data_IF_360141612481
#
_entry.id   IF_360141612481
#
_cell.length_a   1.000
_cell.length_b   1.000
_cell.length_c   1.000
_cell.angle_alpha   90.00
_cell.angle_beta   90.00
_cell.angle_gamma   90.00
#
_symmetry.space_group_name_H-M   'P 1'
#
loop_
_entity.id
_entity.type
_entity.pdbx_description
1 polymer ?
#
# COMPACT_ATOMS: atom_id res chain seq x y z
N UNK A 1 -4.01 -3.05 17.58
CA UNK A 1 -3.18 -1.60 16.36
C UNK A 1 -2.98 -0.77 17.21
N UNK A 2 -1.57 -0.17 16.63
CA UNK A 2 -1.07 1.29 17.14
C UNK A 2 -1.15 2.61 16.59
N UNK A 3 -2.32 2.37 15.78
CA UNK A 3 -2.71 3.68 14.56
C UNK A 3 -1.35 3.59 13.57
N UNK A 4 -0.81 4.54 12.87
CA UNK A 4 0.09 4.68 11.94
C UNK A 4 1.51 4.09 12.34
N UNK A 5 1.88 3.99 13.54
CA UNK A 5 2.82 3.44 13.75
C UNK A 5 2.64 2.00 14.30
N UNK A 6 2.07 1.26 14.01
CA UNK A 6 1.67 -0.51 13.92
C UNK A 6 3.14 -1.11 13.17
N UNK A 7 3.10 -0.77 12.08
CA UNK A 7 4.33 -1.51 11.23
C UNK A 7 5.63 -0.98 11.54
N UNK A 8 6.37 0.22 12.80
CA UNK A 8 7.11 0.37 12.82
C UNK A 8 7.50 -0.69 14.23
N UNK A 9 6.35 -0.27 14.67
CA UNK A 9 6.97 -1.04 16.35
C UNK A 9 6.59 -3.05 15.89
N UNK A 10 6.17 -3.33 14.85
CA UNK A 10 6.09 -4.50 14.78
C UNK A 10 7.64 -5.00 14.25
N UNK A 11 7.67 -4.05 13.19
CA UNK A 11 9.39 -4.32 12.84
C UNK A 11 10.57 -4.35 13.73
N UNK A 12 10.65 -2.97 14.56
CA UNK A 12 11.39 -3.16 15.63
C UNK A 12 11.26 -5.09 16.52
N UNK A 13 10.34 -5.19 17.32
CA UNK A 13 9.95 -5.97 17.57
C UNK A 13 10.54 -7.25 17.35
N UNK A 14 10.06 -7.77 15.68
CA UNK A 14 10.77 -9.33 14.93
C UNK A 14 12.11 -8.68 14.63
N UNK A 15 12.39 -7.12 14.46
CA UNK A 15 13.91 -7.66 14.20
C UNK A 15 14.59 -7.74 15.47
N UNK A 16 14.29 -7.06 16.90
CA UNK A 16 14.72 -7.96 18.30
C UNK A 16 15.00 -8.89 18.44
N UNK A 17 13.81 -9.57 17.99
CA UNK A 17 13.37 -10.93 18.15
C UNK A 17 14.79 -12.15 17.09
N UNK A 18 14.86 -11.15 16.16
CA UNK A 18 15.78 -12.18 15.36
C UNK A 18 17.44 -11.95 15.84
N UNK A 19 17.56 -10.78 16.56
CA UNK A 19 18.94 -10.45 17.14
C UNK A 19 19.41 -11.22 17.96
N UNK A 20 18.17 -11.55 18.84
CA UNK A 20 18.25 -12.19 20.22
C UNK A 20 18.25 -13.95 19.78
N UNK A 21 18.41 -14.31 18.53
CA UNK A 21 18.68 -15.76 18.42
C UNK A 21 19.61 -15.99 17.73
N UNK A 22 20.87 -15.29 17.97
CA UNK A 22 21.86 -15.26 17.21
C UNK A 22 22.22 -15.45 15.50
N UNK A 23 20.57 -15.17 15.03
CA UNK A 23 21.09 -15.12 13.35
C UNK A 23 21.92 -14.51 12.84
N UNK A 24 23.41 -15.15 11.99
CA UNK A 24 23.76 -13.54 11.31
C UNK A 24 23.26 -13.03 10.20
N UNK A 25 23.35 -11.66 10.23
CA UNK A 25 22.65 -11.21 10.05
C UNK A 25 24.01 -10.30 8.55
N UNK A 26 23.73 -9.94 7.58
CA UNK A 26 24.62 -9.58 6.55
C UNK A 26 24.11 -8.22 5.87
N UNK A 27 24.15 -7.17 6.41
CA UNK A 27 23.74 -5.85 6.37
C UNK A 27 25.00 -5.65 4.98
N UNK A 28 24.67 -4.53 4.11
CA UNK A 28 25.49 -4.53 2.41
C UNK A 28 25.26 -5.36 1.68
N UNK A 29 24.82 -6.16 1.76
CA UNK A 29 24.80 -7.28 0.45
C UNK A 29 23.73 -7.19 -0.07
N UNK A 30 24.01 -6.79 -1.49
CA UNK A 30 22.69 -7.03 -2.96
C UNK A 30 22.52 -8.27 -3.37
N UNK A 31 21.80 -8.99 -3.34
CA UNK A 31 21.50 -10.41 -3.42
C UNK A 31 21.31 -9.60 -5.08
N UNK A 32 21.51 -10.65 -5.78
CA UNK A 32 21.51 -10.26 -7.80
C UNK A 32 21.25 -11.49 -8.52
N UNK A 33 21.21 -12.79 -7.97
CA UNK A 33 20.72 -13.57 -8.40
C UNK A 33 20.53 -15.05 -7.57
N UNK A 34 19.40 -15.82 -8.03
CA UNK A 34 19.44 -17.11 -7.15
C UNK A 34 19.76 -18.03 -7.66
N UNK A 35 20.39 -19.31 -6.97
CA UNK A 35 21.24 -19.96 -7.32
C UNK A 35 20.09 -21.40 -7.72
N UNK A 36 20.11 -21.96 -8.24
CA UNK A 36 19.28 -22.94 -8.87
C UNK A 36 20.17 -24.27 -9.32
N UNK A 37 20.03 -25.75 -8.98
CA UNK A 37 20.59 -26.95 -9.55
C UNK A 37 19.30 -27.67 -10.23
N UNK A 38 19.88 -28.92 -10.86
CA UNK A 38 18.95 -29.67 -11.25
C UNK A 38 19.15 -30.94 -10.47
N UNK A 39 18.00 -32.07 -10.04
CA UNK A 39 18.18 -33.07 -10.08
C UNK A 39 18.30 -33.94 -10.69
N UNK A 40 17.77 -33.62 -11.83
CA UNK A 40 17.77 -34.30 -13.04
C UNK A 40 18.39 -33.35 -13.93
N UNK A 41 19.20 -34.46 -14.80
CA UNK A 41 19.86 -33.81 -16.05
C UNK A 41 18.90 -33.29 -16.98
N UNK A 42 18.32 -32.66 -17.34
CA UNK A 42 17.09 -31.97 -18.02
C UNK A 42 18.48 -30.98 -19.04
N UNK A 43 18.41 -31.97 -20.10
CA UNK A 43 19.49 -31.36 -21.46
C UNK A 43 18.96 -30.36 -21.97
N UNK A 44 18.42 -29.13 -21.07
CA UNK A 44 18.49 -27.52 -22.15
C UNK A 44 17.26 -27.02 -20.88
N UNK A 45 17.38 -26.82 -19.77
CA UNK A 45 17.35 -26.00 -18.30
C UNK A 45 18.13 -25.28 -18.22
N UNK A 46 18.09 -23.69 -18.61
CA UNK A 46 19.13 -22.70 -18.22
C UNK A 46 18.61 -22.28 -16.60
N UNK A 47 17.80 -22.90 -16.19
CA UNK A 47 17.42 -22.92 -14.49
C UNK A 47 16.85 -24.16 -13.97
N UNK A 48 17.39 -24.59 -13.13
CA UNK A 48 16.84 -25.44 -11.61
C UNK A 48 15.19 -25.43 -11.27
N UNK A 49 14.86 -26.89 -11.18
CA UNK A 49 14.05 -27.00 -9.76
C UNK A 49 13.95 -26.52 -8.51
N UNK A 50 15.47 -26.58 -8.13
CA UNK A 50 15.96 -26.48 -7.03
C UNK A 50 16.83 -25.29 -6.65
N UNK A 51 15.69 -24.33 -5.29
CA UNK A 51 17.10 -23.55 -5.21
C UNK A 51 18.08 -23.89 -4.44
N UNK A 52 19.61 -23.61 -4.44
CA UNK A 52 20.55 -24.05 -3.68
C UNK A 52 21.66 -23.01 -3.04
N UNK A 53 20.94 -21.78 -3.25
CA UNK A 53 21.64 -20.72 -2.48
C UNK A 53 21.48 -18.78 -3.22
N UNK A 54 21.97 -18.07 -2.92
CA UNK A 54 22.13 -16.91 -3.95
C UNK A 54 23.47 -16.31 -4.05
N UNK A 55 23.87 -15.33 -5.36
CA UNK A 55 24.72 -14.55 -5.51
C UNK A 55 24.71 -13.32 -5.02
N UNK A 56 25.25 -12.29 -4.03
CA UNK A 56 25.28 -11.33 -3.92
C UNK A 56 26.37 -10.54 -4.09
N UNK A 57 26.35 -8.98 -4.25
CA UNK A 57 27.35 -7.76 -4.02
C UNK A 57 27.79 -7.19 -2.90
N UNK A 58 28.51 -7.22 -2.55
CA UNK A 58 28.99 -6.74 -1.43
C UNK A 58 30.46 -5.72 -1.68
N UNK A 59 30.02 -4.65 -2.30
CA UNK A 59 31.09 -3.76 -2.62
C UNK A 59 32.28 -3.28 -1.21
N UNK A 60 31.88 -3.25 -0.12
CA UNK A 60 32.83 -3.14 0.58
C UNK A 60 33.96 -3.98 0.89
N UNK A 61 33.36 -5.63 0.36
CA UNK A 61 34.24 -6.64 0.15
C UNK A 61 34.63 -6.68 -0.87
N UNK A 62 35.06 -5.59 -2.06
CA UNK A 62 35.89 -5.94 -3.07
C UNK A 62 37.25 -5.52 -3.00
N UNK A 63 38.01 -6.60 -3.54
CA UNK A 63 39.30 -6.27 -3.44
C UNK A 63 39.79 -7.03 -2.38
N UNK A 64 38.72 -7.70 -1.41
CA UNK A 64 39.40 -8.40 -0.31
C UNK A 64 39.49 -9.94 -0.86
N UNK A 65 38.23 -10.55 -1.09
CA UNK A 65 38.22 -11.74 -1.98
C UNK A 65 38.55 -12.32 -3.20
N UNK A 66 37.50 -11.27 -3.62
CA UNK A 66 38.09 -10.99 -5.69
C UNK A 66 37.48 -9.41 -6.25
N UNK A 67 37.58 -9.30 -7.12
CA UNK A 67 37.65 -8.09 -7.89
C UNK A 67 36.38 -7.09 -7.42
N UNK A 68 35.39 -8.18 -8.02
CA UNK A 68 33.93 -7.31 -7.74
C UNK A 68 33.45 -7.61 -6.47
N UNK A 69 33.17 -7.94 -5.56
CA UNK A 69 33.05 -7.92 -4.32
C UNK A 69 31.98 -8.66 -4.22
N UNK A 70 32.27 -9.98 -5.38
CA UNK A 70 30.78 -11.35 -4.92
C UNK A 70 30.87 -11.80 -3.98
N UNK A 71 30.17 -12.37 -3.64
CA UNK A 71 29.78 -13.66 -2.23
C UNK A 71 28.81 -14.56 -2.58
N UNK A 72 28.79 -15.39 -2.67
CA UNK A 72 27.86 -16.66 -2.45
C UNK A 72 27.58 -16.97 -1.52
N UNK A 73 25.97 -17.04 -1.35
CA UNK A 73 25.44 -17.85 0.23
C UNK A 73 24.87 -19.05 -0.66
N UNK A 74 25.57 -20.57 -0.23
CA UNK A 74 24.99 -21.74 -0.48
C UNK A 74 23.88 -21.52 0.86
N UNK A 75 22.62 -22.09 0.27
CA UNK A 75 21.57 -22.46 1.34
C UNK A 75 20.64 -24.03 0.48
N UNK A 76 20.20 -24.58 1.27
CA UNK A 76 19.06 -25.72 0.95
C UNK A 76 18.04 -25.04 0.73
N UNK A 77 17.21 -23.85 1.77
CA UNK A 77 16.40 -23.29 1.34
C UNK A 77 16.54 -22.02 1.35
N UNK A 78 15.51 -21.04 0.40
CA UNK A 78 15.77 -19.31 0.39
C UNK A 78 14.48 -18.79 0.85
N UNK A 79 14.64 -18.00 1.63
CA UNK A 79 13.10 -16.54 1.75
C UNK A 79 13.34 -15.96 1.47
N UNK A 80 12.74 -15.40 -0.26
CA UNK A 80 12.47 -14.34 -0.56
C UNK A 80 11.35 -13.32 -0.15
N UNK A 81 11.86 -12.22 0.95
CA UNK A 81 11.06 -11.34 1.40
C UNK A 81 11.70 -9.85 1.28
N UNK A 82 11.74 -9.81 0.17
CA UNK A 82 11.94 -8.19 -0.32
C UNK A 82 11.23 -7.49 -0.57
N UNK A 83 9.78 -7.45 -0.15
CA UNK A 83 9.08 -6.31 -0.22
C UNK A 83 8.33 -6.58 -1.89
N UNK A 84 7.31 -5.22 -1.46
CA UNK A 84 6.32 -5.19 -3.05
C UNK A 84 6.82 -4.45 -4.03
N UNK A 85 6.93 -4.40 -5.40
CA UNK A 85 7.36 -4.39 -6.64
C UNK A 85 6.78 -3.05 -6.66
N UNK A 86 7.21 -1.92 -5.86
CA UNK A 86 6.72 -0.40 -5.93
C UNK A 86 7.52 0.58 -7.32
N UNK A 87 8.73 -0.30 -7.66
CA UNK A 87 9.38 0.27 -8.47
C UNK A 87 9.29 0.64 -10.29
N UNK A 88 8.15 -0.05 -10.40
CA UNK A 88 7.63 -0.22 -11.42
C UNK A 88 6.47 0.88 -11.73
N UNK A 89 5.98 1.44 -10.60
CA UNK A 89 5.24 2.44 -10.87
C UNK A 89 5.53 3.91 -10.72
N UNK A 90 5.43 4.42 -11.79
CA UNK A 90 5.77 6.35 -11.75
C UNK A 90 5.83 6.40 -10.34
N UNK A 91 4.55 6.55 -9.82
CA UNK A 91 4.42 7.12 -8.75
C UNK A 91 3.84 6.61 -7.59
N UNK A 92 4.56 6.42 -6.72
CA UNK A 92 4.98 5.24 -5.53
C UNK A 92 5.28 6.16 -4.03
N UNK A 93 4.68 5.78 -2.68
CA UNK A 93 5.09 6.13 -1.32
C UNK A 93 6.19 5.14 -1.07
N UNK A 94 6.93 4.01 -1.67
CA UNK A 94 7.39 3.07 -1.37
C UNK A 94 9.09 4.19 -1.35
N UNK A 95 9.68 3.40 -0.64
CA UNK A 95 11.64 4.17 -1.07
C UNK A 95 11.96 3.76 -1.85
N UNK A 96 12.98 4.36 -2.22
CA UNK A 96 13.61 4.21 -3.63
C UNK A 96 14.25 2.66 -3.77
N UNK A 97 15.19 2.77 -2.68
CA UNK A 97 15.36 1.12 -2.31
C UNK A 97 14.61 0.17 -2.43
N UNK A 98 13.64 0.32 -1.98
CA UNK A 98 12.39 -0.64 -2.87
C UNK A 98 12.56 -0.75 -4.70
N UNK A 99 13.84 -1.60 -5.24
CA UNK A 99 13.93 -2.21 -6.45
C UNK A 99 13.22 -3.20 -7.15
N UNK A 100 12.18 -3.26 -6.83
CA UNK A 100 11.61 -4.82 -7.30
C UNK A 100 12.38 -6.05 -7.51
N UNK A 101 12.90 -6.64 -6.66
CA UNK A 101 13.69 -7.69 -6.64
C UNK A 101 12.95 -8.78 -7.07
N UNK A 102 11.85 -8.81 -7.75
CA UNK A 102 11.15 -10.06 -7.98
C UNK A 102 11.33 -10.48 -9.20
N UNK A 103 12.09 -9.64 -10.28
CA UNK A 103 12.90 -10.41 -11.42
C UNK A 103 13.71 -10.84 -11.08
N UNK A 104 14.73 -11.11 -10.22
CA UNK A 104 15.19 -12.42 -9.98
C UNK A 104 14.73 -13.60 -9.85
N UNK A 105 13.57 -13.81 -9.04
CA UNK A 105 12.77 -15.02 -9.11
C UNK A 105 12.08 -15.59 -10.45
N UNK A 106 11.63 -14.27 -10.92
CA UNK A 106 10.87 -14.52 -12.21
C UNK A 106 11.72 -15.22 -13.30
N UNK A 107 12.97 -14.98 -13.27
CA UNK A 107 14.00 -15.06 -14.05
C UNK A 107 14.70 -16.91 -13.59
N UNK A 108 14.50 -17.15 -12.65
CA UNK A 108 15.06 -17.96 -11.95
C UNK A 108 13.97 -19.23 -12.12
N UNK A 109 12.37 -19.01 -12.81
CA UNK A 109 11.58 -19.55 -12.84
C UNK A 109 10.22 -19.98 -11.63
N UNK A 110 10.55 -18.65 -10.75
CA UNK A 110 9.51 -18.93 -9.81
C UNK A 110 7.85 -18.66 -10.20
N UNK A 111 6.76 -19.52 -10.00
CA UNK A 111 5.80 -19.19 -9.79
C UNK A 111 5.06 -17.63 -9.58
N UNK A 112 4.49 -16.84 -10.24
CA UNK A 112 3.83 -15.98 -9.96
C UNK A 112 2.59 -16.14 -9.25
N UNK A 113 1.90 -15.41 -8.53
CA UNK A 113 0.66 -15.27 -8.41
C UNK A 113 -0.26 -13.63 -8.03
N UNK A 114 -1.39 -13.66 -8.77
CA UNK A 114 -2.33 -12.72 -8.79
C UNK A 114 -1.63 -11.53 -8.76
N UNK A 115 -0.78 -11.48 -10.29
CA UNK A 115 -0.08 -10.24 -10.53
C UNK A 115 -1.18 -9.18 -10.98
N UNK A 116 -2.30 -9.35 -11.50
CA UNK A 116 -3.27 -8.27 -12.19
C UNK A 116 -3.72 -7.47 -10.61
N UNK A 117 -3.36 -8.31 -9.46
CA UNK A 117 -3.85 -7.50 -8.07
C UNK A 117 -3.39 -6.66 -7.57
N UNK A 118 -3.50 -5.23 -8.25
CA UNK A 118 -2.21 -4.36 -7.83
C UNK A 118 -3.52 -3.12 -7.06
N UNK A 119 -2.62 -2.74 -6.00
CA UNK A 119 -3.93 -1.66 -5.21
C UNK A 119 -3.11 -0.39 -5.27
N UNK A 120 -4.39 0.39 -5.95
CA UNK A 120 -4.42 1.85 -5.90
C UNK A 120 -4.72 2.69 -4.33
N UNK A 121 -3.67 2.86 -3.97
CA UNK A 121 -4.32 3.92 -2.96
C UNK A 121 -3.98 5.65 -2.92
N UNK A 122 -4.79 6.54 -2.11
CA UNK A 122 -4.54 7.96 -1.39
C UNK A 122 -2.60 7.85 -1.34
N UNK A 123 -2.19 8.83 -2.19
CA UNK A 123 -0.60 9.24 -1.42
C UNK A 123 -0.28 10.38 -2.28
N UNK A 124 0.09 11.62 -1.35
CA UNK A 124 1.14 12.56 -1.95
C UNK A 124 1.81 12.40 -3.11
N UNK A 125 1.59 13.47 -4.26
CA UNK A 125 2.30 13.41 -5.55
C UNK A 125 3.67 14.33 -5.21
N UNK A 126 3.71 15.22 -5.04
CA UNK A 126 4.23 16.30 -4.42
C UNK A 126 5.44 15.78 -3.54
N UNK A 127 5.06 15.04 -2.24
CA UNK A 127 6.32 14.47 -1.85
C UNK A 127 5.87 13.44 -1.09
N UNK A 128 6.93 12.28 -0.91
CA UNK A 128 6.19 11.09 -0.90
C UNK A 128 5.30 10.76 0.92
N UNK A 129 4.39 10.70 0.80
CA UNK A 129 3.54 10.57 2.11
C UNK A 129 2.22 9.83 1.24
N UNK A 130 2.18 8.75 1.93
CA UNK A 130 1.01 7.73 2.13
C UNK A 130 0.01 8.24 2.73
N UNK A 131 -0.91 8.17 2.69
CA UNK A 131 -2.34 8.98 3.50
C UNK A 131 -2.54 7.65 4.04
N UNK A 132 -2.51 7.74 5.06
CA UNK A 132 -2.63 6.82 6.78
C UNK A 132 -4.22 7.22 6.63
N UNK A 133 -5.20 5.85 6.51
CA UNK A 133 -6.31 5.75 6.46
C UNK A 133 -6.85 6.61 7.94
N UNK A 134 -6.24 6.99 8.99
CA UNK A 134 -6.37 7.40 10.12
C UNK A 134 -7.04 9.25 9.79
N UNK A 135 -6.24 9.96 8.14
CA UNK A 135 -6.39 11.64 8.06
C UNK A 135 -7.72 11.29 7.43
N UNK A 136 -8.03 10.23 6.74
CA UNK A 136 -9.95 9.77 6.17
C UNK A 136 -10.79 10.37 6.93
N UNK A 137 -10.81 9.86 8.72
CA UNK A 137 -11.45 10.05 9.56
C UNK A 137 -12.06 11.27 9.35
N UNK A 138 -11.43 12.32 9.74
CA UNK A 138 -11.18 14.19 10.05
C UNK A 138 -12.08 13.86 9.15
N UNK A 139 -12.60 13.65 7.97
CA UNK A 139 -13.52 13.77 6.46
C UNK A 139 -13.09 15.21 6.21
N UNK A 140 -11.68 15.11 5.06
CA UNK A 140 -11.23 16.03 4.22
C UNK A 140 -12.05 16.57 3.75
N UNK A 141 -11.94 17.69 3.06
CA UNK A 141 -12.56 18.41 1.55
C UNK A 141 -11.88 17.65 0.49
N UNK A 142 -12.83 16.67 -0.11
CA UNK A 142 -12.36 16.70 -1.36
C UNK A 142 -12.17 17.81 -2.59
N UNK A 143 -11.46 18.17 -3.52
CA UNK A 143 -11.52 18.89 -4.42
C UNK A 143 -10.29 18.79 -5.61
N UNK A 144 -11.01 19.29 -6.88
CA UNK A 144 -9.94 19.51 -7.99
C UNK A 144 -9.91 20.49 -9.00
N UNK A 145 -8.75 20.92 -9.44
CA UNK A 145 -8.72 21.98 -10.43
C UNK A 145 -8.33 21.62 -11.66
N UNK A 146 -7.98 22.95 -12.48
CA UNK A 146 -7.62 23.06 -13.53
C UNK A 146 -5.85 22.74 -13.52
N UNK A 147 -4.58 22.63 -14.16
CA UNK A 147 -3.71 22.72 -14.16
C UNK A 147 -3.17 23.88 -13.51
N UNK A 148 -3.48 24.83 -13.85
CA UNK A 148 -3.22 26.02 -13.37
C UNK A 148 -3.74 26.79 -12.17
N UNK A 149 -4.48 25.73 -11.77
CA UNK A 149 -5.12 25.99 -10.24
C UNK A 149 -6.95 27.04 -10.47
N UNK A 150 -7.13 27.19 -11.63
CA UNK A 150 -8.77 27.83 -11.95
C UNK A 150 -9.53 26.61 -11.67
N UNK A 151 -11.06 26.54 -11.75
CA UNK A 151 -11.90 25.64 -11.62
C UNK A 151 -12.48 24.92 -10.88
N UNK A 152 -12.23 25.56 -9.09
CA UNK A 152 -12.19 24.64 -8.26
C UNK A 152 -13.77 23.84 -8.01
N UNK A 153 -13.79 22.49 -8.05
CA UNK A 153 -14.73 21.53 -7.71
C UNK A 153 -14.53 20.35 -6.96
N UNK A 154 -15.60 20.22 -5.85
CA UNK A 154 -15.57 19.23 -5.21
C UNK A 154 -16.56 17.90 -5.84
N UNK A 155 -15.48 17.07 -6.11
CA UNK A 155 -16.33 16.15 -6.80
C UNK A 155 -16.93 14.66 -6.55
N UNK A 156 -16.43 14.47 -5.29
CA UNK A 156 -17.25 13.22 -4.60
C UNK A 156 -18.35 13.55 -4.96
N UNK A 157 -19.42 14.45 -5.02
CA UNK A 157 -20.67 14.38 -5.13
C UNK A 157 -21.27 14.26 -6.14
N UNK A 158 -21.05 13.68 -7.83
CA UNK A 158 -20.69 12.67 -8.55
C UNK A 158 -21.02 11.57 -8.65
N UNK A 159 -20.43 11.04 -7.41
CA UNK A 159 -20.09 9.34 -7.02
C UNK A 159 -21.10 9.44 -5.76
N UNK A 160 -20.82 10.13 -5.17
CA UNK A 160 -21.78 9.79 -3.72
C UNK A 160 -23.17 11.00 -3.48
N UNK A 161 -24.43 10.73 -4.43
CA UNK A 161 -25.32 12.27 -4.07
C UNK A 161 -25.53 12.54 -2.78
N UNK A 162 -25.83 11.51 -2.37
CA UNK A 162 -26.00 11.34 -0.86
C UNK A 162 -25.31 11.53 0.17
N UNK A 163 -25.09 12.68 0.95
CA UNK A 163 -24.10 12.96 2.03
C UNK A 163 -23.85 12.01 3.46
N UNK A 164 -24.76 11.45 3.67
CA UNK A 164 -24.33 10.24 4.49
C UNK A 164 -23.39 9.32 4.11
N UNK A 165 -23.76 8.74 2.42
CA UNK A 165 -22.74 7.79 1.90
C UNK A 165 -21.61 8.17 1.35
N UNK A 166 -21.77 9.77 1.47
CA UNK A 166 -20.22 10.28 0.56
C UNK A 166 -19.40 10.20 2.24
N UNK A 167 -20.15 11.06 3.35
CA UNK A 167 -19.12 11.07 4.61
C UNK A 167 -18.76 9.62 4.60
N UNK A 168 -20.06 9.10 4.85
CA UNK A 168 -19.15 7.51 5.49
C UNK A 168 -18.11 6.46 4.24
N UNK A 169 -18.11 7.28 2.89
CA UNK A 169 -17.15 6.62 2.07
C UNK A 169 -15.60 6.89 2.14
N UNK A 170 -15.94 8.01 2.65
CA UNK A 170 -14.64 8.73 2.96
C UNK A 170 -14.29 8.13 4.42
N UNK A 171 -15.22 7.95 5.12
CA UNK A 171 -14.60 7.81 6.46
C UNK A 171 -14.07 6.39 6.81
N UNK A 172 -14.41 5.12 5.86
CA UNK A 172 -14.32 4.07 5.30
C UNK A 172 -13.22 3.70 4.90
N UNK A 173 -12.58 4.56 4.35
CA UNK A 173 -11.37 4.94 3.75
C UNK A 173 -9.88 4.25 4.57
N UNK A 174 -10.47 5.11 5.66
CA UNK A 174 -9.35 5.31 6.80
C UNK A 174 -9.59 4.19 7.68
N UNK A 175 -10.79 3.13 7.80
CA UNK A 175 -10.78 2.31 8.52
C UNK A 175 -11.03 1.16 8.09
N UNK A 176 -9.92 -0.13 8.26
CA UNK A 176 -10.63 -1.39 8.15
C UNK A 176 -11.51 -1.65 9.31
N UNK A 177 -12.66 -1.73 8.65
CA UNK A 177 -13.79 -2.53 9.35
C UNK A 177 -12.87 -4.04 9.71
N UNK A 178 -13.96 -4.36 11.31
CA UNK A 178 -13.39 -5.94 10.61
C UNK A 178 -14.30 -7.05 9.89
N UNK A 179 -13.37 -7.40 8.86
CA UNK A 179 -13.60 -7.92 7.94
C UNK A 179 -14.93 -8.58 7.73
N UNK A 180 -15.91 -8.45 7.37
CA UNK A 180 -17.10 -9.78 7.11
C UNK A 180 -17.62 -9.37 5.02
N UNK A 181 -17.18 -10.43 5.17
CA UNK A 181 -17.25 -10.57 3.20
C UNK A 181 -18.63 -10.51 2.92
N UNK A 182 -19.95 -11.15 3.94
CA UNK A 182 -20.79 -10.85 3.55
C UNK A 182 -21.34 -9.51 3.24
N UNK A 183 -20.77 -8.92 4.37
CA UNK A 183 -20.74 -6.80 4.16
C UNK A 183 -20.71 -6.05 3.41
N UNK A 184 -19.22 -6.76 2.95
CA UNK A 184 -18.71 -5.62 2.01
C UNK A 184 -19.22 -5.90 0.71
N UNK A 185 -19.66 -6.79 0.28
CA UNK A 185 -20.44 -6.72 -0.53
C UNK A 185 -21.63 -5.75 -0.66
N UNK A 186 -21.31 -4.65 -0.97
CA UNK A 186 -22.58 -3.58 -0.84
C UNK A 186 -22.94 -3.65 -2.63
N UNK A 187 -24.42 -4.73 -2.32
CA UNK A 187 -25.00 -5.24 -3.43
C UNK A 187 -25.68 -4.29 -3.83
N UNK A 188 -24.92 -3.08 -4.94
CA UNK A 188 -26.01 -2.53 -5.80
C UNK A 188 -26.72 -2.86 -6.34
N UNK A 189 -27.99 -2.79 -7.10
CA UNK A 189 -29.30 -3.27 -7.15
C UNK A 189 -28.75 -3.68 -8.82
N UNK A 190 -27.91 -2.77 -9.78
CA UNK A 190 -27.32 -3.17 -10.45
C UNK A 190 -25.52 -3.64 -11.02
N UNK A 191 -24.93 -4.05 -9.91
CA UNK A 191 -23.70 -4.56 -10.15
C UNK A 191 -22.95 -4.74 -8.85
N UNK A 192 -21.63 -4.89 -9.08
CA UNK A 192 -20.65 -4.45 -8.02
C UNK A 192 -20.53 -3.30 -7.29
N UNK A 193 -20.54 -3.07 -6.00
CA UNK A 193 -20.35 -2.21 -5.29
C UNK A 193 -18.26 -1.89 -4.75
N UNK A 194 -18.35 -1.02 -5.34
CA UNK A 194 -16.80 -0.71 -4.90
C UNK A 194 -16.64 -0.20 -3.50
N UNK A 195 -17.82 0.11 -2.85
CA UNK A 195 -17.64 0.41 -1.31
C UNK A 195 -17.21 1.78 -1.35
N UNK A 196 -16.36 1.65 -0.21
CA UNK A 196 -15.00 3.30 -0.41
C UNK A 196 -13.81 2.90 -1.34
N UNK A 197 -13.60 1.90 -1.72
CA UNK A 197 -12.59 2.23 -3.24
C UNK A 197 -13.32 3.22 -4.17
N UNK A 198 -14.74 3.30 -4.26
CA UNK A 198 -15.64 4.60 -5.16
C UNK A 198 -14.54 5.71 -5.10
N UNK A 199 -13.65 5.77 -4.20
CA UNK A 199 -13.67 7.68 -3.99
C UNK A 199 -12.31 7.63 -4.11
N UNK A 200 -11.52 6.10 -4.36
CA UNK A 200 -10.09 6.37 -5.41
C UNK A 200 -10.75 6.27 -7.01
N UNK A 201 -11.01 5.49 -7.09
CA UNK A 201 -11.97 5.41 -8.77
C UNK A 201 -12.24 7.25 -9.29
N UNK A 202 -12.89 7.63 -8.62
CA UNK A 202 -13.12 8.99 -8.49
C UNK A 202 -12.20 10.19 -8.41
N UNK A 203 -10.84 10.07 -7.72
CA UNK A 203 -9.89 10.82 -7.64
C UNK A 203 -9.07 10.62 -8.83
N UNK A 204 -9.50 9.49 -9.45
CA UNK A 204 -8.09 8.54 -10.48
C UNK A 204 -8.62 8.82 -11.86
N UNK A 205 -10.35 9.45 -11.81
CA UNK A 205 -10.63 9.94 -12.80
C UNK A 205 -10.34 11.63 -13.03
N UNK A 206 -10.66 11.78 -12.13
CA UNK A 206 -10.41 13.72 -12.19
C UNK A 206 -8.76 13.85 -12.61
N UNK A 207 -7.62 12.78 -12.16
CA UNK A 207 -6.77 12.72 -12.56
C UNK A 207 -6.41 12.78 -13.97
N UNK A 208 -7.11 11.59 -14.65
CA UNK A 208 -7.00 11.10 -16.08
C UNK A 208 -7.72 12.27 -17.06
N UNK A 209 -8.50 13.35 -16.42
CA UNK A 209 -8.88 14.52 -16.70
C UNK A 209 -8.05 15.42 -16.92
N UNK A 210 -7.14 15.43 -16.49
CA UNK A 210 -5.46 16.43 -16.07
C UNK A 210 -5.92 16.85 -15.29
N UNK A 211 -7.08 16.73 -14.52
CA UNK A 211 -7.34 18.23 -13.23
C UNK A 211 -5.91 17.68 -12.25
N UNK A 212 -5.68 18.81 -11.29
CA UNK A 212 -4.92 18.60 -10.07
C UNK A 212 -5.90 18.52 -9.16
N UNK A 213 -5.95 17.00 -7.78
CA UNK A 213 -6.82 16.64 -7.13
C UNK A 213 -6.01 17.27 -5.72
N UNK A 214 -6.54 17.73 -5.09
CA UNK A 214 -6.71 18.03 -3.57
C UNK A 214 -7.22 17.09 -1.73
N UNK A 215 -6.64 17.12 -1.14
CA UNK A 215 -7.68 16.90 0.11
C UNK A 215 -7.11 18.15 0.91
N UNK A 216 -8.14 18.81 1.50
CA UNK A 216 -7.64 19.95 2.63
C UNK A 216 -8.47 19.67 4.02
N UNK A 217 -7.65 19.55 4.29
CA UNK A 217 -7.61 18.92 5.94
C UNK A 217 -8.35 20.17 7.12
N UNK A 218 -7.98 21.40 6.57
CA UNK A 218 -8.40 22.81 6.71
C UNK A 218 -10.24 22.89 7.16
N UNK A 219 -11.12 21.97 5.95
CA UNK A 219 -12.02 22.58 5.62
C UNK A 219 -12.41 20.77 5.72
N UNK A 220 -13.99 20.96 6.00
CA UNK A 220 -14.66 19.83 5.34
C UNK A 220 -15.13 20.07 4.52
N UNK A 221 -16.05 18.86 3.86
CA UNK A 221 -16.58 19.34 2.86
C UNK A 221 -18.33 20.12 2.94
N UNK A 222 -18.18 20.84 1.73
CA UNK A 222 -19.30 22.20 1.52
C UNK A 222 -20.75 21.89 2.46
N UNK A 223 -21.16 20.56 1.65
CA UNK A 223 -22.39 20.02 2.32
C UNK A 223 -22.66 19.69 3.72
N UNK A 224 -21.36 19.34 3.63
CA UNK A 224 -21.22 18.60 5.88
C UNK A 224 -21.38 20.21 6.36
N UNK A 225 -20.72 20.97 6.07
CA UNK A 225 -20.52 22.40 6.90
C UNK A 225 -22.05 23.34 6.62
N UNK A 226 -22.86 23.03 5.88
CA UNK A 226 -24.01 23.37 5.55
C UNK A 226 -24.90 22.88 6.15
N UNK A 227 -25.25 21.23 6.32
CA UNK A 227 -26.26 20.71 6.96
C UNK A 227 -25.64 20.80 8.55
N UNK A 228 -24.72 21.22 9.40
CA UNK A 228 -24.20 20.92 10.59
C UNK A 228 -23.66 21.96 11.18
N UNK A 229 -23.24 22.84 10.72
CA UNK A 229 -22.53 24.10 11.36
C UNK A 229 -20.88 23.67 12.02
N UNK A 230 -20.76 22.62 12.37
CA UNK A 230 -19.81 21.50 12.61
C UNK A 230 -19.61 20.33 12.28
N UNK A 231 -18.58 19.44 12.45
CA UNK A 231 -18.68 18.40 12.33
C UNK A 231 -19.45 16.78 12.30
N UNK A 232 -20.51 16.73 12.16
CA UNK A 232 -21.27 16.11 13.00
C UNK A 232 -20.72 14.55 12.49
N UNK A 233 -20.86 13.64 13.31
CA UNK A 233 -20.48 11.91 12.82
C UNK A 233 -21.60 11.70 13.23
N UNK A 234 -22.92 11.67 13.13
CA UNK A 234 -23.78 11.44 12.94
C UNK A 234 -24.57 11.80 11.93
N UNK A 235 -23.99 12.37 10.92
CA UNK A 235 -24.17 13.01 9.24
C UNK A 235 -23.86 10.82 9.15
N UNK A 236 -22.58 10.41 9.50
CA UNK A 236 -22.14 8.76 9.38
C UNK A 236 -23.96 8.23 9.05
N UNK A 237 -23.34 6.76 8.15
CA UNK A 237 -24.63 6.13 8.50
C UNK A 237 -24.18 5.08 9.73
N UNK A 238 -25.40 5.00 10.45
CA UNK A 238 -25.89 4.21 11.84
C UNK A 238 -24.62 3.27 12.12
N UNK A 239 -24.56 2.17 11.41
CA UNK A 239 -23.05 1.45 11.35
C UNK A 239 -21.90 1.70 11.93
N UNK A 240 -21.23 3.11 11.17
CA UNK A 240 -19.87 3.66 10.84
C UNK A 240 -20.22 4.55 12.33
N UNK A 241 -21.26 5.44 12.87
CA UNK A 241 -21.77 5.69 14.16
C UNK A 241 -21.71 4.78 15.27
N UNK A 242 -22.01 3.92 14.82
CA UNK A 242 -22.00 2.29 16.04
C UNK A 242 -21.05 1.98 16.40
N UNK A 243 -20.42 2.06 15.32
CA UNK A 243 -18.68 1.14 15.48
C UNK A 243 -17.37 2.45 16.17
N UNK A 244 -18.09 3.43 15.86
CA UNK A 244 -17.18 4.82 16.79
C UNK A 244 -17.24 4.92 18.26
N UNK A 245 -18.77 4.69 18.48
CA UNK A 245 -18.85 5.06 19.60
C UNK A 245 -18.80 3.84 20.41
N UNK A 246 -18.80 2.57 19.97
CA UNK A 246 -18.33 1.19 20.56
C UNK A 246 -16.39 1.27 20.68
N UNK A 247 -16.34 1.76 19.82
CA UNK A 247 -14.62 1.69 20.18
C UNK A 247 -13.94 3.19 20.70
N UNK A 248 -14.82 3.94 21.29
CA UNK A 248 -14.62 4.67 22.43
C UNK A 248 -14.05 5.93 21.48
N UNK A 249 -14.36 6.13 19.90
CA UNK A 249 -13.73 7.44 19.33
C UNK A 249 -14.72 8.50 19.50
N UNK A 250 -15.44 8.57 20.25
CA UNK A 250 -16.53 9.37 20.51
C UNK A 250 -16.53 9.60 22.24
N UNK A 251 -15.78 9.59 22.60
CA UNK A 251 -15.54 9.94 23.97
C UNK A 251 -14.64 11.03 24.74
N UNK A 252 -15.02 12.25 24.14
CA UNK A 252 -13.73 13.06 24.25
C UNK A 252 -15.01 14.30 24.93
#
# INVERSE_FOLDING_TARGET
>A
SCGPLTSKYMTEALEKSVRQKDIPIFDGYRVTKLLTRNDTPRGDATCGDIACGVVAIAPETAGAFNEYGLVVFAADNVVWATGGPSAIYAATVYPESQTCAHGVLLSAGAMAQNLTESQYGLASVKFRWNLSGTYQQVLPRYYSTAPDGSDEREFLSDYFPDIKKRLTAVFRKGYQWPFDPAKLCIQLENGIGYGSSLVDIAVYNERRRGRRVYMDFRRNMSDAETSCGSLDFALLEDEAYTYLKNSGGLSG
#
